data_IF_828836976276
#
_entry.id   IF_828836976276
#
_cell.length_a   1.000
_cell.length_b   1.000
_cell.length_c   1.000
_cell.angle_alpha   90.00
_cell.angle_beta   90.00
_cell.angle_gamma   90.00
#
_symmetry.space_group_name_H-M   'P 1'
#
loop_
_entity.id
_entity.type
_entity.pdbx_description
1 polymer ?
#
# COMPACT_ATOMS: atom_id res chain seq x y z
N UNK A 1 -6.42 21.55 -19.69
CA UNK A 1 -7.86 21.57 -19.03
C UNK A 1 -8.66 20.50 -18.87
N UNK A 2 -8.67 20.24 -18.09
CA UNK A 2 -10.40 19.14 -18.03
C UNK A 2 -11.54 19.87 -18.15
N UNK A 3 -12.44 20.15 -18.90
CA UNK A 3 -13.64 20.22 -18.91
C UNK A 3 -14.20 19.66 -17.99
N UNK A 4 -15.17 20.85 -16.94
CA UNK A 4 -15.95 20.14 -16.34
C UNK A 4 -17.15 19.50 -17.08
N UNK A 5 -17.14 18.11 -16.60
CA UNK A 5 -18.68 17.30 -16.99
C UNK A 5 -19.71 17.62 -16.17
N UNK A 6 -20.54 18.65 -17.25
CA UNK A 6 -22.08 18.82 -17.04
C UNK A 6 -22.89 17.67 -16.46
N UNK A 7 -23.81 17.85 -15.61
CA UNK A 7 -24.67 16.77 -14.73
C UNK A 7 -25.13 15.79 -15.43
N UNK A 8 -25.82 16.71 -16.69
CA UNK A 8 -26.48 15.62 -18.03
C UNK A 8 -25.37 14.63 -18.55
N UNK A 9 -24.08 15.08 -18.85
CA UNK A 9 -22.97 13.87 -19.33
C UNK A 9 -22.74 12.85 -18.01
N UNK A 10 -22.48 13.17 -16.98
CA UNK A 10 -22.20 12.32 -15.67
C UNK A 10 -23.32 11.65 -15.74
N UNK A 11 -24.83 12.05 -16.04
CA UNK A 11 -25.51 10.97 -15.92
C UNK A 11 -25.99 10.24 -16.36
N UNK A 12 -25.86 10.56 -18.17
CA UNK A 12 -25.66 9.57 -19.35
C UNK A 12 -24.12 8.63 -19.35
N UNK A 13 -23.09 8.97 -18.68
CA UNK A 13 -21.52 8.10 -18.23
C UNK A 13 -22.53 6.93 -17.35
N UNK A 14 -22.68 7.37 -16.29
CA UNK A 14 -23.15 6.44 -15.59
C UNK A 14 -24.89 5.65 -15.74
N UNK A 15 -25.49 6.07 -16.76
CA UNK A 15 -26.46 5.03 -17.43
C UNK A 15 -25.63 4.57 -18.18
N UNK A 16 -24.75 4.49 -18.96
CA UNK A 16 -23.70 3.86 -20.17
C UNK A 16 -23.29 2.68 -19.09
N UNK A 17 -22.72 2.92 -17.91
CA UNK A 17 -21.82 2.13 -17.41
C UNK A 17 -22.63 1.17 -16.62
N UNK A 18 -24.23 1.43 -16.22
CA UNK A 18 -25.28 0.39 -16.08
C UNK A 18 -25.48 -0.45 -17.12
N UNK A 19 -25.39 0.07 -18.35
CA UNK A 19 -26.06 -1.08 -19.02
C UNK A 19 -25.18 -1.70 -20.10
N UNK A 20 -23.56 -1.39 -19.61
CA UNK A 20 -22.64 -2.15 -20.34
C UNK A 20 -21.83 -3.94 -19.26
N UNK A 21 -22.78 -4.22 -18.83
CA UNK A 21 -22.22 -4.91 -17.65
C UNK A 21 -21.58 -4.56 -16.49
N UNK A 22 -21.51 -3.14 -16.25
CA UNK A 22 -20.00 -2.62 -15.05
C UNK A 22 -20.19 -3.79 -13.97
N UNK A 23 -21.28 -4.01 -13.56
CA UNK A 23 -21.50 -4.61 -12.26
C UNK A 23 -21.12 -5.86 -12.55
N UNK A 24 -21.08 -6.68 -13.69
CA UNK A 24 -20.20 -7.61 -14.00
C UNK A 24 -19.10 -7.56 -13.89
N UNK A 25 -18.49 -6.62 -14.94
CA UNK A 25 -16.99 -6.71 -15.23
C UNK A 25 -16.18 -6.20 -13.78
N UNK A 26 -17.00 -4.92 -13.13
CA UNK A 26 -16.47 -4.78 -11.89
C UNK A 26 -15.88 -5.72 -10.67
N UNK A 27 -16.88 -6.62 -10.88
CA UNK A 27 -17.34 -7.97 -10.01
C UNK A 27 -15.91 -9.19 -10.41
N UNK A 28 -15.71 -9.25 -11.67
CA UNK A 28 -14.95 -9.45 -12.28
C UNK A 28 -13.54 -9.26 -11.90
N UNK A 29 -13.59 -7.77 -12.08
CA UNK A 29 -11.95 -7.33 -11.59
C UNK A 29 -11.80 -7.65 -10.10
N UNK A 30 -12.94 -7.52 -9.50
CA UNK A 30 -12.51 -7.38 -7.74
C UNK A 30 -12.31 -9.11 -7.52
N UNK A 31 -12.89 -10.04 -8.35
CA UNK A 31 -12.47 -11.21 -8.08
C UNK A 31 -10.80 -11.69 -8.69
N UNK A 32 -10.79 -11.45 -9.90
CA UNK A 32 -9.45 -11.21 -10.17
C UNK A 32 -8.54 -10.52 -9.20
N UNK A 33 -8.27 -9.45 -8.88
CA UNK A 33 -7.42 -8.96 -8.02
C UNK A 33 -7.62 -9.72 -6.73
N UNK A 34 -8.31 -10.57 -6.40
CA UNK A 34 -8.71 -11.02 -5.03
C UNK A 34 -8.13 -12.96 -5.10
N UNK A 35 -8.00 -13.12 -6.38
CA UNK A 35 -7.10 -14.68 -6.02
C UNK A 35 -5.44 -14.31 -6.59
N UNK A 36 -5.18 -13.09 -7.49
CA UNK A 36 -3.83 -12.70 -7.27
C UNK A 36 -3.55 -12.06 -6.19
N UNK A 37 -3.80 -12.12 -5.16
CA UNK A 37 -3.77 -11.36 -3.48
C UNK A 37 -3.67 -12.88 -3.25
N UNK A 38 -4.72 -13.76 -3.14
CA UNK A 38 -4.85 -15.74 -2.95
C UNK A 38 -3.30 -16.09 -3.26
N UNK A 39 -2.61 -15.92 -4.70
CA UNK A 39 -1.53 -16.64 -5.49
C UNK A 39 -0.39 -15.69 -4.78
N UNK A 40 -0.48 -14.77 -4.32
CA UNK A 40 0.67 -14.14 -3.61
C UNK A 40 0.62 -14.34 -1.94
N UNK A 41 -0.50 -14.93 -1.51
CA UNK A 41 -0.23 -15.71 -0.30
C UNK A 41 -0.84 -14.70 0.70
N UNK A 42 -1.68 -13.44 0.47
CA UNK A 42 -2.53 -12.73 1.39
C UNK A 42 -4.13 -13.05 1.63
N UNK A 43 -4.45 -12.91 2.26
CA UNK A 43 -5.89 -13.37 3.33
C UNK A 43 -6.95 -12.87 2.32
N UNK A 44 -8.11 -13.36 2.38
CA UNK A 44 -9.05 -12.94 1.07
C UNK A 44 -9.75 -11.76 2.14
N UNK A 45 -9.87 -11.89 3.80
CA UNK A 45 -10.13 -10.63 4.69
C UNK A 45 -9.08 -9.27 4.48
N UNK A 46 -8.08 -9.40 4.17
CA UNK A 46 -6.90 -8.43 3.97
C UNK A 46 -7.00 -7.80 2.38
N UNK A 47 -7.19 -8.73 1.62
CA UNK A 47 -7.32 -8.24 0.23
C UNK A 47 -8.98 -7.49 -0.13
N UNK A 48 -9.66 -7.46 0.86
CA UNK A 48 -11.27 -6.84 0.68
C UNK A 48 -10.93 -5.96 1.45
N UNK A 49 -10.91 -5.60 2.58
CA UNK A 49 -10.12 -4.22 3.45
C UNK A 49 -8.88 -3.28 2.22
N UNK A 50 -8.23 -3.72 1.54
CA UNK A 50 -7.52 -2.99 0.67
C UNK A 50 -8.65 -2.64 -0.29
N UNK A 51 -9.01 -3.24 -1.06
CA UNK A 51 -10.36 -2.93 -2.08
C UNK A 51 -11.13 -1.58 -1.47
N UNK A 52 -11.70 -2.20 -0.48
CA UNK A 52 -12.69 -1.26 0.41
C UNK A 52 -11.76 -0.16 0.60
N UNK A 53 -11.13 0.51 1.08
CA UNK A 53 -10.27 1.35 1.43
C UNK A 53 -9.91 2.46 0.44
N UNK A 54 -9.90 1.68 -0.54
CA UNK A 54 -9.77 2.21 -2.30
C UNK A 54 -8.15 3.38 -2.38
N UNK A 55 -7.26 3.09 -1.00
CA UNK A 55 -5.98 3.45 -0.85
C UNK A 55 -5.24 2.67 -1.94
N UNK A 56 -3.89 2.80 -2.19
CA UNK A 56 -2.59 2.78 -3.24
C UNK A 56 -1.96 1.61 -1.99
N UNK A 57 -2.52 0.97 -0.70
CA UNK A 57 -1.89 -0.15 -0.31
C UNK A 57 -1.71 -1.04 -0.91
N UNK A 58 -2.13 -1.15 -1.97
CA UNK A 58 -2.13 -3.06 -2.80
C UNK A 58 -0.60 -2.58 -3.41
N UNK A 59 0.16 -1.68 -3.44
CA UNK A 59 1.63 -1.45 -4.20
C UNK A 59 2.71 -2.41 -2.94
N UNK A 60 1.90 -2.75 -1.96
CA UNK A 60 2.90 -3.48 -0.96
C UNK A 60 3.00 -4.86 -0.88
N UNK A 61 2.57 -5.32 -1.68
CA UNK A 61 2.60 -6.48 -2.17
C UNK A 61 3.38 -7.25 -3.01
N UNK A 62 4.57 -6.41 -3.35
CA UNK A 62 5.85 -6.54 -3.54
C UNK A 62 6.96 -7.14 -2.73
N UNK A 63 7.70 -8.50 -3.41
CA UNK A 63 8.57 -9.32 -2.63
C UNK A 63 9.14 -8.32 -1.34
N UNK A 64 9.71 -7.39 -2.45
CA UNK A 64 10.62 -6.34 -1.53
C UNK A 64 10.02 -5.33 -0.39
N UNK A 65 8.50 -4.96 -0.45
CA UNK A 65 7.75 -4.10 0.90
C UNK A 65 7.26 -5.61 1.64
N UNK A 66 7.20 -6.57 1.47
CA UNK A 66 7.05 -7.22 2.03
C UNK A 66 8.62 -7.66 3.11
N UNK A 67 9.52 -7.79 2.33
CA UNK A 67 10.91 -8.08 3.20
C UNK A 67 11.40 -6.90 3.77
N UNK A 68 10.74 -5.79 3.62
CA UNK A 68 11.27 -4.33 4.35
C UNK A 68 10.22 -4.27 5.89
N UNK A 69 8.72 -5.21 5.35
CA UNK A 69 7.96 -4.76 6.41
C UNK A 69 7.90 -6.09 7.14
N UNK A 70 8.93 -7.23 7.37
CA UNK A 70 9.78 -8.17 8.05
C UNK A 70 10.80 -8.04 8.75
N UNK A 71 11.63 -6.63 8.23
CA UNK A 71 12.76 -6.43 8.87
C UNK A 71 12.24 -5.63 9.78
N UNK A 72 11.58 -4.33 9.68
CA UNK A 72 11.17 -3.34 11.02
C UNK A 72 9.78 -4.33 11.72
N UNK A 73 8.83 -5.63 11.59
CA UNK A 73 8.60 -5.87 12.52
C UNK A 73 9.53 -6.31 13.24
N UNK A 74 10.90 -7.40 12.98
CA UNK A 74 11.34 -8.09 13.85
C UNK A 74 12.43 -7.30 14.78
N UNK A 75 12.45 -5.64 14.19
CA UNK A 75 13.05 -5.02 15.01
C UNK A 75 12.42 -4.11 16.06
N UNK A 76 10.84 -3.56 15.78
CA UNK A 76 9.72 -3.58 16.59
C UNK A 76 9.51 -4.15 17.84
N UNK A 77 9.56 -6.11 17.89
CA UNK A 77 9.32 -7.12 18.43
C UNK A 77 10.64 -7.19 19.58
N UNK A 78 12.16 -6.61 19.10
CA UNK A 78 13.15 -6.78 19.99
C UNK A 78 13.33 -5.01 20.92
N UNK A 79 13.50 -4.50 20.25
CA UNK A 79 13.49 -2.82 20.70
C UNK A 79 12.16 -2.43 20.79
N UNK A 80 11.27 -2.59 20.61
CA UNK A 80 10.04 -1.60 20.67
C UNK A 80 10.24 -0.51 20.07
N UNK A 81 8.98 0.37 20.24
CA UNK A 81 9.24 1.69 19.07
C UNK A 81 9.93 2.91 20.16
N UNK A 82 11.08 2.94 19.35
CA UNK A 82 12.34 3.83 19.82
C UNK A 82 12.51 5.18 18.84
N UNK A 83 13.44 5.72 18.61
CA UNK A 83 13.34 7.43 18.30
C UNK A 83 14.43 7.04 17.45
N UNK A 84 15.30 5.95 17.48
CA UNK A 84 16.77 5.71 16.48
C UNK A 84 16.09 4.42 15.41
N UNK A 85 14.92 4.28 14.92
CA UNK A 85 14.49 3.60 14.49
C UNK A 85 14.99 3.46 12.35
N UNK A 86 14.80 4.77 12.31
CA UNK A 86 15.26 5.07 11.05
C UNK A 86 16.56 4.91 10.95
N UNK A 87 17.25 5.51 11.94
CA UNK A 87 18.86 4.90 11.57
C UNK A 87 19.11 3.51 11.56
N UNK A 88 18.40 2.97 12.32
CA UNK A 88 18.73 1.29 12.15
C UNK A 88 18.37 0.41 10.66
N UNK A 89 17.34 1.35 10.10
CA UNK A 89 16.75 0.75 8.68
C UNK A 89 17.21 1.08 7.51
N UNK A 90 18.15 2.19 7.75
CA UNK A 90 19.12 2.89 6.56
C UNK A 90 20.51 1.60 6.49
N UNK A 91 20.64 1.78 5.27
CA UNK A 91 21.50 0.89 4.39
C UNK A 91 22.97 1.40 4.38
N UNK A 92 23.37 1.88 4.90
CA UNK A 92 24.82 2.30 5.32
C UNK A 92 25.55 2.72 3.92
N UNK A 93 25.40 1.63 3.47
CA UNK A 93 26.46 1.12 2.06
C UNK A 93 25.68 1.99 1.18
N UNK A 94 24.51 1.93 1.06
CA UNK A 94 23.86 2.57 -0.04
C UNK A 94 23.52 4.35 0.14
N UNK A 95 23.05 4.49 1.21
CA UNK A 95 23.28 5.65 1.87
C UNK A 95 24.36 6.78 1.37
N UNK A 96 25.57 5.88 2.21
CA UNK A 96 26.90 6.67 1.47
C UNK A 96 27.41 7.09 0.59
N UNK A 97 26.73 6.24 -0.31
CA UNK A 97 27.17 6.22 -2.10
C UNK A 97 26.45 8.08 -2.49
N UNK A 98 25.32 7.84 -1.95
CA UNK A 98 24.51 9.17 -2.13
C UNK A 98 24.70 10.38 -2.09
N UNK A 99 24.41 11.23 -2.87
CA UNK A 99 24.57 12.92 -3.14
C UNK A 99 23.45 13.29 -1.94
N UNK A 100 24.11 14.44 -1.86
CA UNK A 100 23.09 15.42 -0.59
C UNK A 100 21.64 15.10 -0.57
N UNK A 101 21.25 16.02 -1.65
CA UNK A 101 19.71 16.00 -2.24
C UNK A 101 19.48 14.16 -2.35
N UNK A 102 19.98 13.23 -2.81
CA UNK A 102 19.71 11.99 -2.73
C UNK A 102 19.49 11.74 -1.41
N UNK A 103 20.18 11.57 -0.62
CA UNK A 103 20.23 11.39 1.05
C UNK A 103 18.93 12.04 1.69
N UNK A 104 18.54 12.77 1.29
CA UNK A 104 17.25 13.71 1.76
C UNK A 104 15.96 12.69 0.95
N UNK A 105 16.06 12.64 0.25
CA UNK A 105 14.75 11.85 -0.80
C UNK A 105 14.88 10.36 0.01
N UNK A 106 16.08 9.87 -0.27
CA UNK A 106 15.96 8.44 0.52
C UNK A 106 15.47 8.50 2.10
N UNK A 107 15.89 9.08 2.81
CA UNK A 107 15.11 9.55 4.22
C UNK A 107 13.61 9.54 4.24
N UNK A 108 13.32 10.68 3.33
CA UNK A 108 11.74 10.58 3.04
C UNK A 108 11.45 9.68 2.89
N UNK A 109 11.64 9.16 1.54
CA UNK A 109 11.15 7.61 1.45
C UNK A 109 11.32 6.69 2.18
N UNK A 110 12.14 6.08 3.30
CA UNK A 110 11.99 5.51 4.40
C UNK A 110 11.20 6.33 5.44
N UNK A 111 11.22 7.02 5.99
CA UNK A 111 9.81 7.34 7.00
C UNK A 111 8.80 7.18 6.58
N UNK A 112 8.22 7.48 5.55
CA UNK A 112 6.98 7.13 4.71
C UNK A 112 6.36 5.04 4.36
N UNK A 113 7.42 4.53 4.15
CA UNK A 113 7.35 3.01 3.94
C UNK A 113 7.50 2.74 5.78
N UNK A 114 8.77 2.99 6.27
CA UNK A 114 8.16 2.68 8.03
C UNK A 114 7.10 3.06 8.42
N UNK A 115 6.46 4.52 8.17
CA UNK A 115 5.18 4.81 8.92
C UNK A 115 4.10 3.75 8.25
N UNK A 116 3.63 2.96 7.02
CA UNK A 116 2.97 2.04 6.36
C UNK A 116 3.21 0.82 7.34
N UNK A 117 4.50 0.43 7.57
CA UNK A 117 4.62 -0.42 8.07
C UNK A 117 4.33 -0.53 9.66
N UNK A 118 4.77 0.58 10.37
CA UNK A 118 4.32 0.73 11.27
C UNK A 118 2.35 0.38 11.45
N UNK A 119 2.30 0.99 11.39
CA UNK A 119 0.19 1.32 11.29
C UNK A 119 -0.33 -0.25 10.37
N UNK A 120 0.37 -1.28 9.94
CA UNK A 120 0.01 -2.74 9.65
C UNK A 120 0.58 -3.21 11.12
N UNK A 121 1.93 -3.21 11.14
CA UNK A 121 2.26 -4.12 13.11
C UNK A 121 1.30 -3.63 14.01
N UNK A 122 0.82 -2.61 14.03
CA UNK A 122 -0.27 -1.85 15.12
C UNK A 122 -1.26 -2.63 15.28
N UNK A 123 -2.30 -2.45 13.64
CA UNK A 123 -3.03 -3.42 13.54
C UNK A 123 -3.46 -4.86 14.07
N UNK A 124 -1.84 -5.41 13.55
CA UNK A 124 -1.81 -6.22 13.38
C UNK A 124 -1.93 -7.24 15.19
N UNK A 125 -1.05 -6.15 16.41
CA UNK A 125 -1.04 -6.41 17.48
C UNK A 125 -2.49 -6.21 18.77
N UNK A 126 -3.30 -5.46 17.82
CA UNK A 126 -4.41 -4.80 18.42
C UNK A 126 -5.71 -5.82 18.28
N UNK A 127 -5.28 -6.65 17.24
CA UNK A 127 -6.66 -7.65 17.06
C UNK A 127 -6.19 -8.88 17.93
N UNK A 128 -6.69 -9.22 19.13
CA UNK A 128 -6.48 -10.90 19.78
C UNK A 128 -6.79 -11.48 19.09
#
# INVERSE_FOLDING_TARGET
MRKEKTVKRLGKEAKDRLKHGFWEQNKDEVFSKMEECKMNGVSYKEAFVLYRSGTEEVAAASSESEAFYRKVKNLLDETGETTDMLDRLIEKDEFEKLSYDGKQKYILNLSEKYRIALARYKRERKTP
#
